data_IF_863103443376
#
_entry.id   IF_863103443376
#
_cell.length_a   1.000
_cell.length_b   1.000
_cell.length_c   1.000
_cell.angle_alpha   90.00
_cell.angle_beta   90.00
_cell.angle_gamma   90.00
#
_symmetry.space_group_name_H-M   'P 1'
#
loop_
_entity.id
_entity.type
_entity.pdbx_description
1 polymer ?
#
# COMPACT_ATOMS: atom_id res chain seq x y z
N UNK A 1 -4.67 -14.42 13.11
CA UNK A 1 -4.02 -13.47 14.26
C UNK A 1 -2.70 -14.03 14.50
N UNK A 2 -2.22 -12.73 12.92
CA UNK A 2 -0.54 -13.00 12.91
C UNK A 2 0.09 -11.64 13.46
N UNK A 3 -0.04 -11.86 14.74
CA UNK A 3 0.48 -10.91 15.66
C UNK A 3 0.66 -11.03 17.49
N UNK A 4 0.46 -12.39 17.71
CA UNK A 4 0.54 -12.67 19.17
C UNK A 4 2.01 -12.57 19.68
N UNK A 5 2.29 -11.82 20.91
CA UNK A 5 3.10 -11.68 21.70
C UNK A 5 3.97 -12.60 21.79
N UNK A 6 3.00 -13.98 22.38
CA UNK A 6 3.48 -14.99 22.79
C UNK A 6 4.77 -15.73 21.79
N UNK A 7 4.75 -15.03 20.29
CA UNK A 7 5.95 -15.88 19.10
C UNK A 7 7.24 -15.60 20.09
N UNK A 8 7.16 -14.24 20.56
CA UNK A 8 8.11 -13.58 20.97
C UNK A 8 8.69 -14.03 22.59
N UNK A 9 7.91 -14.23 23.51
CA UNK A 9 7.65 -15.20 24.71
C UNK A 9 8.36 -16.42 24.14
N UNK A 10 7.70 -17.10 23.53
CA UNK A 10 7.87 -18.31 23.01
C UNK A 10 9.45 -18.59 22.84
N UNK A 11 9.92 -17.61 21.91
CA UNK A 11 11.30 -17.70 21.46
C UNK A 11 12.67 -17.02 22.41
N UNK A 12 11.90 -16.32 23.48
CA UNK A 12 12.73 -15.71 24.29
C UNK A 12 12.94 -17.12 25.29
N UNK A 13 11.58 -17.65 25.41
CA UNK A 13 12.05 -18.77 26.61
C UNK A 13 12.71 -20.12 26.15
N UNK A 14 12.73 -20.41 24.77
CA UNK A 14 13.50 -21.23 24.20
C UNK A 14 14.78 -21.02 24.30
N UNK A 15 15.12 -19.69 23.96
CA UNK A 15 16.81 -19.26 24.05
C UNK A 15 17.15 -19.29 25.55
N UNK A 16 15.75 -19.37 26.69
CA UNK A 16 16.23 -19.12 28.10
C UNK A 16 16.80 -20.69 28.45
N UNK A 17 15.92 -21.61 28.42
CA UNK A 17 16.07 -23.26 28.41
C UNK A 17 17.40 -23.57 27.53
N UNK A 18 17.39 -23.28 26.27
CA UNK A 18 18.48 -23.58 25.81
C UNK A 18 20.05 -23.66 26.75
N UNK A 19 19.39 -22.11 27.05
CA UNK A 19 20.80 -21.53 27.86
C UNK A 19 20.93 -22.35 29.26
N UNK A 20 20.04 -22.11 29.75
CA UNK A 20 19.91 -23.16 31.36
C UNK A 20 20.50 -24.55 30.99
N UNK A 21 20.05 -25.20 30.13
CA UNK A 21 20.74 -26.20 29.68
C UNK A 21 22.02 -26.60 30.01
N UNK A 22 22.73 -25.73 29.19
CA UNK A 22 24.03 -25.66 28.77
C UNK A 22 24.99 -25.46 30.00
N UNK A 23 24.32 -23.88 30.40
CA UNK A 23 24.80 -23.68 31.82
C UNK A 23 24.87 -24.19 32.81
N UNK A 24 23.68 -25.25 33.32
CA UNK A 24 23.65 -25.81 34.37
C UNK A 24 24.92 -27.04 34.57
N UNK A 25 25.54 -27.39 33.57
CA UNK A 25 27.03 -28.30 33.52
C UNK A 25 27.80 -27.75 34.37
N UNK A 26 27.67 -26.37 33.97
CA UNK A 26 29.65 -25.84 34.52
C UNK A 26 29.51 -25.03 35.61
N UNK A 27 27.68 -24.17 35.92
CA UNK A 27 27.94 -23.46 36.61
C UNK A 27 26.92 -23.49 37.90
N UNK A 28 27.01 -22.94 39.14
CA UNK A 28 26.34 -22.65 40.33
C UNK A 28 25.03 -21.83 39.78
N UNK A 29 23.64 -22.54 40.63
CA UNK A 29 22.05 -22.05 40.32
C UNK A 29 22.34 -20.85 40.10
N UNK A 30 22.88 -19.71 41.21
CA UNK A 30 22.47 -18.25 40.36
C UNK A 30 23.23 -17.57 39.80
N UNK A 31 24.37 -18.34 39.05
CA UNK A 31 25.41 -18.03 37.63
C UNK A 31 24.39 -18.47 36.53
N UNK A 32 23.38 -19.50 36.57
CA UNK A 32 23.02 -19.93 35.19
C UNK A 32 21.49 -19.46 35.29
N UNK A 33 21.00 -18.79 36.09
CA UNK A 33 19.82 -18.47 36.51
C UNK A 33 19.76 -16.83 35.25
N UNK A 34 20.94 -16.06 35.91
CA UNK A 34 21.28 -14.81 35.44
C UNK A 34 21.40 -15.00 34.22
N UNK A 35 22.40 -15.69 34.05
CA UNK A 35 22.93 -16.35 32.33
C UNK A 35 21.66 -16.84 31.04
N UNK A 36 20.54 -17.47 31.79
CA UNK A 36 19.60 -17.74 30.86
C UNK A 36 18.53 -16.59 31.08
N UNK A 37 18.09 -15.58 32.44
CA UNK A 37 17.70 -14.47 32.11
C UNK A 37 18.35 -13.37 31.09
N UNK A 38 19.44 -13.31 31.15
CA UNK A 38 20.05 -12.61 29.51
C UNK A 38 19.95 -13.06 28.08
N UNK A 39 19.89 -14.79 28.13
CA UNK A 39 19.52 -15.38 27.32
C UNK A 39 18.62 -15.01 26.56
N UNK A 40 17.39 -14.75 27.75
CA UNK A 40 15.68 -14.72 27.69
C UNK A 40 15.53 -13.39 26.75
N UNK A 41 16.06 -12.63 27.34
CA UNK A 41 16.25 -10.75 26.84
C UNK A 41 16.84 -10.85 25.50
N UNK A 42 18.04 -11.49 25.43
CA UNK A 42 18.69 -11.77 23.96
C UNK A 42 17.67 -12.05 22.74
N UNK A 43 17.36 -12.88 23.12
CA UNK A 43 16.66 -13.75 21.98
C UNK A 43 15.01 -13.50 22.08
N UNK A 44 14.34 -13.18 22.90
CA UNK A 44 12.98 -11.93 22.94
C UNK A 44 13.61 -10.69 21.98
N UNK A 45 14.32 -10.16 22.45
CA UNK A 45 15.15 -8.85 21.55
C UNK A 45 15.15 -9.06 19.92
N UNK A 46 15.72 -10.66 20.06
CA UNK A 46 15.91 -10.78 18.30
C UNK A 46 14.97 -11.19 17.94
N UNK A 47 13.61 -11.91 18.51
CA UNK A 47 12.40 -12.49 17.81
C UNK A 47 11.80 -11.15 17.45
N UNK A 48 11.84 -9.66 18.13
CA UNK A 48 11.18 -8.76 18.45
C UNK A 48 11.81 -7.85 16.94
N UNK A 49 12.88 -7.89 16.62
CA UNK A 49 13.72 -7.28 15.50
C UNK A 49 13.00 -8.38 14.71
N UNK A 50 13.01 -9.63 14.04
CA UNK A 50 13.04 -10.42 12.94
C UNK A 50 11.10 -10.17 13.06
N UNK A 51 10.60 -10.10 14.00
CA UNK A 51 9.12 -9.58 13.45
C UNK A 51 8.87 -8.64 12.60
N UNK A 52 9.67 -7.38 13.31
CA UNK A 52 10.01 -6.16 12.55
C UNK A 52 9.96 -6.23 11.41
N UNK A 53 11.05 -6.85 10.74
CA UNK A 53 11.68 -7.54 9.44
C UNK A 53 10.60 -8.63 8.37
N UNK A 54 10.32 -9.44 9.08
CA UNK A 54 9.18 -10.07 8.93
C UNK A 54 7.79 -9.41 8.13
N UNK A 55 7.55 -8.44 9.07
CA UNK A 55 6.16 -7.52 9.22
C UNK A 55 6.25 -6.54 7.80
N UNK A 56 7.56 -6.14 7.41
CA UNK A 56 7.79 -5.60 6.46
C UNK A 56 8.12 -6.24 5.47
N UNK A 57 8.19 -7.34 4.98
CA UNK A 57 8.79 -8.18 3.79
C UNK A 57 7.06 -8.94 3.62
N UNK A 58 6.35 -9.29 4.92
CA UNK A 58 5.12 -9.38 4.25
C UNK A 58 3.66 -8.50 3.66
N UNK A 59 4.03 -7.18 4.29
CA UNK A 59 3.49 -6.79 4.30
C UNK A 59 3.85 -4.65 3.32
N UNK A 60 4.27 -4.93 2.35
CA UNK A 60 4.60 -3.84 1.33
C UNK A 60 3.57 -2.97 1.52
N UNK A 61 2.15 -2.63 1.66
CA UNK A 61 1.29 -1.88 1.42
C UNK A 61 0.66 -1.28 2.84
N UNK A 62 1.85 -1.77 4.31
CA UNK A 62 0.94 -0.87 5.25
C UNK A 62 1.96 -0.29 6.27
N UNK A 63 2.22 0.75 5.49
CA UNK A 63 2.98 1.87 5.47
C UNK A 63 2.30 3.09 5.93
N UNK A 64 1.00 3.46 6.52
CA UNK A 64 0.51 4.51 7.56
C UNK A 64 0.25 4.03 9.20
N UNK A 65 1.18 4.46 9.96
CA UNK A 65 0.75 4.33 11.44
C UNK A 65 -0.23 5.30 11.77
N UNK A 66 -1.09 4.66 12.20
CA UNK A 66 -2.37 5.50 12.90
C UNK A 66 -2.59 4.35 13.89
N UNK A 67 -2.15 4.81 15.34
CA UNK A 67 -2.17 4.70 16.76
C UNK A 67 -3.74 4.60 16.83
N UNK A 68 -3.97 3.29 17.79
CA UNK A 68 -5.06 3.55 18.45
C UNK A 68 -6.56 2.39 18.54
N UNK A 69 -6.87 1.98 18.84
CA UNK A 69 -7.76 0.03 19.36
C UNK A 69 -9.02 0.47 18.98
N UNK A 70 -9.61 0.02 18.12
CA UNK A 70 -10.98 -0.52 18.44
C UNK A 70 -10.91 -1.32 16.82
N UNK A 71 -11.42 -2.45 16.78
CA UNK A 71 -11.64 -3.67 15.96
C UNK A 71 -12.95 -2.77 15.02
N UNK A 72 -13.11 -2.42 14.35
CA UNK A 72 -13.67 -1.98 13.32
C UNK A 72 -13.67 -1.73 11.75
N UNK A 73 -12.43 -1.14 11.50
CA UNK A 73 -12.21 -0.90 10.33
C UNK A 73 -11.19 -1.80 9.35
N UNK A 74 -11.47 -3.30 9.21
CA UNK A 74 -10.86 -4.11 8.55
C UNK A 74 -11.83 -4.55 7.71
N UNK A 75 -12.53 -3.57 7.59
CA UNK A 75 -13.98 -3.80 6.49
C UNK A 75 -13.69 -2.80 5.13
N UNK A 76 -12.65 -1.69 5.25
CA UNK A 76 -12.57 -0.86 4.54
C UNK A 76 -11.73 -0.87 3.40
N UNK A 77 -12.17 -1.62 2.68
CA UNK A 77 -11.38 -1.62 0.96
C UNK A 77 -12.05 -3.39 0.45
N UNK A 78 -13.26 -4.22 1.32
CA UNK A 78 -13.52 -5.82 0.73
C UNK A 78 -14.89 -5.51 0.24
N UNK A 79 -15.29 -4.38 0.49
CA UNK A 79 -16.93 -4.24 -0.06
C UNK A 79 -16.86 -4.00 -1.93
N UNK A 80 -16.36 -4.71 -2.36
CA UNK A 80 -16.87 -4.73 -4.09
C UNK A 80 -17.68 -4.78 -4.09
N UNK A 81 -18.99 -4.03 -4.65
CA UNK A 81 -20.01 -3.89 -5.08
C UNK A 81 -20.42 -4.35 -6.72
N UNK A 82 -20.19 -5.67 -6.46
CA UNK A 82 -19.97 -6.67 -8.15
C UNK A 82 -22.20 -6.26 -8.77
N UNK A 83 -23.03 -5.38 -8.07
CA UNK A 83 -23.91 -4.94 -8.57
C UNK A 83 -24.08 -4.08 -9.90
N UNK A 84 -23.84 -4.60 -11.02
CA UNK A 84 -23.90 -3.54 -12.03
C UNK A 84 -25.25 -3.40 -12.17
N UNK A 85 -25.42 -1.77 -12.00
CA UNK A 85 -27.41 -1.66 -11.94
C UNK A 85 -27.57 -2.35 -13.52
N UNK A 86 -28.50 -2.54 -13.63
CA UNK A 86 -29.85 -3.12 -14.56
C UNK A 86 -30.13 -1.72 -15.38
N UNK A 87 -28.80 -1.29 -16.23
CA UNK A 87 -28.57 0.00 -17.33
C UNK A 87 -29.77 -0.71 -18.91
N UNK A 88 -30.43 -2.07 -18.72
CA UNK A 88 -30.70 -2.66 -20.00
C UNK A 88 -31.76 -1.57 -20.08
N UNK A 89 -32.42 -0.92 -19.28
CA UNK A 89 -33.75 0.01 -20.20
C UNK A 89 -33.38 1.38 -20.79
N UNK A 90 -32.04 2.14 -20.00
CA UNK A 90 -31.74 3.35 -20.32
C UNK A 90 -30.71 2.98 -21.78
N UNK A 91 -30.00 1.42 -22.21
CA UNK A 91 -29.74 1.18 -23.04
C UNK A 91 -30.90 1.44 -24.54
N UNK A 92 -31.92 0.61 -24.28
CA UNK A 92 -32.66 0.16 -24.93
C UNK A 92 -33.62 1.83 -25.51
N UNK A 93 -33.89 2.38 -24.48
CA UNK A 93 -34.08 3.41 -25.01
C UNK A 93 -32.96 4.49 -25.97
N UNK A 94 -31.78 4.62 -25.41
CA UNK A 94 -30.75 5.31 -25.98
C UNK A 94 -30.80 4.57 -27.60
N UNK A 95 -31.14 3.87 -27.68
CA UNK A 95 -30.83 2.76 -29.29
C UNK A 95 -32.62 3.24 -30.15
N UNK A 96 -33.61 3.21 -29.04
CA UNK A 96 -34.46 3.47 -29.93
C UNK A 96 -34.57 5.05 -30.32
N UNK A 97 -33.60 6.10 -29.39
CA UNK A 97 -33.73 6.98 -30.12
C UNK A 97 -32.68 7.12 -30.93
N UNK A 98 -31.45 7.09 -31.19
CA UNK A 98 -30.78 6.46 -32.15
C UNK A 98 -31.64 6.14 -33.68
N UNK A 99 -32.70 5.64 -33.56
CA UNK A 99 -33.47 5.02 -34.70
C UNK A 99 -34.50 5.66 -34.83
N UNK A 100 -35.32 6.14 -34.30
CA UNK A 100 -36.22 7.35 -33.96
C UNK A 100 -35.93 8.25 -34.91
N UNK A 101 -34.60 8.85 -34.62
CA UNK A 101 -34.07 10.13 -35.08
C UNK A 101 -33.59 9.82 -36.61
N UNK A 102 -34.53 9.28 -37.32
CA UNK A 102 -34.71 9.19 -38.93
C UNK A 102 -33.28 9.89 -40.18
N UNK A 103 -32.21 9.91 -39.39
CA UNK A 103 -31.34 11.06 -40.36
C UNK A 103 -30.36 10.02 -40.45
N UNK A 104 -30.26 8.95 -41.43
CA UNK A 104 -29.35 8.55 -42.12
C UNK A 104 -27.82 9.13 -42.33
N UNK A 105 -27.25 10.03 -41.54
CA UNK A 105 -25.95 10.30 -42.64
C UNK A 105 -24.97 9.07 -42.23
N UNK A 106 -24.56 8.78 -43.44
CA UNK A 106 -23.77 7.37 -43.41
C UNK A 106 -22.60 8.20 -41.89
N UNK A 107 -22.19 7.07 -41.31
CA UNK A 107 -21.34 6.47 -40.60
C UNK A 107 -19.67 7.24 -41.20
N UNK A 108 -19.43 8.25 -40.72
CA UNK A 108 -18.42 8.83 -41.47
C UNK A 108 -17.28 8.53 -40.45
N UNK A 109 -16.37 7.25 -41.25
CA UNK A 109 -15.12 6.70 -40.29
C UNK A 109 -14.75 7.14 -39.98
N UNK A 110 -13.87 6.61 -38.79
CA UNK A 110 -12.94 7.44 -38.11
C UNK A 110 -12.34 8.31 -38.37
N UNK A 111 -12.18 9.61 -38.45
CA UNK A 111 -11.46 10.86 -39.05
C UNK A 111 -10.58 11.07 -37.73
N UNK A 112 -9.25 10.38 -37.46
CA UNK A 112 -8.01 10.99 -36.72
C UNK A 112 -8.08 12.88 -37.10
N UNK A 113 -8.44 13.26 -35.13
CA UNK A 113 -8.29 14.64 -35.33
C UNK A 113 -6.79 14.74 -35.86
N UNK A 114 -6.57 15.73 -36.61
CA UNK A 114 -5.72 16.12 -37.44
C UNK A 114 -5.13 17.41 -35.83
N UNK A 115 -4.50 16.95 -35.40
CA UNK A 115 -3.37 18.14 -34.20
C UNK A 115 -2.87 18.97 -35.12
N UNK A 116 -3.46 20.31 -35.34
CA UNK A 116 -2.70 21.61 -35.23
C UNK A 116 -1.75 21.60 -34.79
N UNK A 117 -0.72 21.49 -35.99
CA UNK A 117 1.17 21.56 -35.78
C UNK A 117 1.16 22.57 -34.45
N UNK A 118 1.57 21.64 -33.08
CA UNK A 118 2.22 22.32 -32.61
C UNK A 118 3.66 22.87 -32.96
N UNK A 119 3.87 24.23 -33.40
CA UNK A 119 4.84 24.82 -34.03
C UNK A 119 5.61 24.81 -32.90
N UNK A 120 7.00 24.08 -33.03
CA UNK A 120 8.10 23.89 -32.13
C UNK A 120 9.07 25.32 -32.54
N UNK A 121 8.82 26.04 -31.70
CA UNK A 121 9.21 27.17 -31.25
C UNK A 121 10.91 27.07 -31.91
N UNK A 122 11.60 27.15 -33.00
CA UNK A 122 12.81 26.98 -33.21
C UNK A 122 13.86 28.42 -33.43
N UNK A 123 13.09 29.12 -32.66
CA UNK A 123 14.18 30.05 -31.31
C UNK A 123 12.98 30.73 -30.93
N UNK A 124 12.83 30.86 -30.01
CA UNK A 124 12.08 31.75 -28.59
C UNK A 124 13.14 33.29 -28.48
N UNK A 125 12.33 34.84 -28.54
CA UNK A 125 13.01 35.43 -28.25
C UNK A 125 13.14 35.64 -26.84
N UNK A 126 14.14 35.47 -25.95
CA UNK A 126 14.13 35.58 -24.51
C UNK A 126 13.52 36.53 -23.81
N UNK A 127 13.11 37.74 -24.35
CA UNK A 127 12.30 38.46 -23.46
C UNK A 127 10.92 37.67 -23.18
N UNK A 128 10.17 37.66 -25.02
CA UNK A 128 8.81 36.63 -24.52
C UNK A 128 8.38 35.63 -23.25
N UNK A 129 10.16 35.04 -22.97
CA UNK A 129 9.97 33.58 -22.49
C UNK A 129 9.98 34.50 -21.15
N UNK A 130 10.87 35.21 -20.45
CA UNK A 130 11.02 35.98 -19.29
C UNK A 130 9.18 36.46 -18.61
N UNK A 131 8.74 37.54 -20.03
CA UNK A 131 7.17 37.93 -19.73
C UNK A 131 6.15 36.81 -19.27
N UNK A 132 6.85 35.36 -19.89
CA UNK A 132 5.67 33.96 -19.92
C UNK A 132 5.69 33.67 -18.23
N UNK A 133 7.55 33.93 -17.38
CA UNK A 133 7.51 33.32 -16.34
C UNK A 133 7.04 34.41 -15.75
N UNK A 134 7.15 35.73 -15.86
CA UNK A 134 6.78 36.54 -14.90
C UNK A 134 5.14 36.91 -14.50
N UNK A 135 4.72 36.16 -15.65
CA UNK A 135 3.07 36.18 -15.45
C UNK A 135 2.59 34.95 -14.51
N UNK A 136 3.34 33.71 -14.90
CA UNK A 136 3.08 32.44 -14.10
C UNK A 136 3.40 32.34 -12.29
N UNK A 137 4.07 33.57 -12.07
CA UNK A 137 4.72 33.91 -10.75
C UNK A 137 3.51 34.81 -9.97
N UNK A 138 2.81 35.47 -11.11
CA UNK A 138 1.54 36.33 -10.31
C UNK A 138 0.36 35.72 -10.42
N UNK A 139 0.22 34.18 -10.39
CA UNK A 139 -0.71 33.65 -9.87
C UNK A 139 -0.52 32.56 -8.85
#
# INVERSE_FOLDING_TARGET
MVGSWRLNVGFGGFGAILTFMFSLSNNPIGTTLTRSLYAFLAFAALAFVLRIVLGQLMNPAAKVPISDPESVDDERGTKLDLTTPDEGESLSELMKEQWADGKGEPVKGFQPLQPKRVVSLDNPNPEEVVQAIRRLTDE
#
